data_IF_468386236803
#
_entry.id   IF_468386236803
#
_cell.length_a   1.000
_cell.length_b   1.000
_cell.length_c   1.000
_cell.angle_alpha   90.00
_cell.angle_beta   90.00
_cell.angle_gamma   90.00
#
_symmetry.space_group_name_H-M   'P 1'
#
loop_
_entity.id
_entity.type
_entity.pdbx_description
1 polymer ?
#
# COMPACT_ATOMS: atom_id res chain seq x y z
N UNK A 1 11.56 48.58 3.95
CA UNK A 1 10.15 48.17 3.48
C UNK A 1 9.19 48.32 3.38
N UNK A 2 8.24 48.70 2.12
CA UNK A 2 7.28 48.84 2.16
C UNK A 2 6.27 48.61 2.50
N UNK A 3 5.89 48.73 3.87
CA UNK A 3 4.05 48.95 3.62
C UNK A 3 3.27 48.22 3.26
N UNK A 4 3.11 46.80 3.11
CA UNK A 4 2.22 46.05 2.68
C UNK A 4 1.52 45.47 4.21
N UNK A 5 0.05 45.40 4.13
CA UNK A 5 -0.37 44.25 5.26
C UNK A 5 -0.08 42.99 5.25
N UNK A 6 0.14 42.73 6.68
CA UNK A 6 0.74 41.29 6.71
C UNK A 6 -0.50 40.21 5.90
N UNK A 7 -1.83 40.48 5.76
CA UNK A 7 -2.65 40.09 5.00
C UNK A 7 -2.86 40.03 3.41
N UNK A 8 -1.99 40.92 3.16
CA UNK A 8 -1.56 41.02 1.75
C UNK A 8 -1.32 39.72 0.67
N UNK A 9 -2.13 39.30 -0.12
CA UNK A 9 -1.48 38.20 -0.84
C UNK A 9 0.19 38.19 -1.48
N UNK A 10 0.31 39.54 -1.65
CA UNK A 10 1.45 39.45 -2.44
C UNK A 10 2.53 39.16 -1.69
N UNK A 11 2.84 39.83 -0.58
CA UNK A 11 3.85 39.01 0.34
C UNK A 11 4.15 38.33 0.54
N UNK A 12 3.40 37.50 0.14
CA UNK A 12 3.44 35.03 0.71
C UNK A 12 3.54 34.51 -0.71
N UNK A 13 2.87 35.11 -2.07
CA UNK A 13 2.75 34.49 -3.47
C UNK A 13 3.57 33.89 -3.34
N UNK A 14 4.80 34.46 -3.68
CA UNK A 14 5.78 33.79 -4.44
C UNK A 14 6.52 32.82 -3.11
N UNK A 15 6.40 32.82 -1.98
CA UNK A 15 7.09 31.96 -1.55
C UNK A 15 5.66 30.26 -1.48
N UNK A 16 4.49 31.04 -1.69
CA UNK A 16 3.34 29.83 -1.09
C UNK A 16 4.02 29.09 -2.73
N UNK A 17 3.68 29.76 -3.88
CA UNK A 17 4.06 29.01 -5.30
C UNK A 17 5.10 28.07 -4.91
N UNK A 18 6.24 28.72 -4.13
CA UNK A 18 7.44 27.73 -4.42
C UNK A 18 7.14 26.49 -3.36
N UNK A 19 6.34 26.71 -2.50
CA UNK A 19 6.02 25.77 -1.45
C UNK A 19 5.08 24.60 -1.98
N UNK A 20 4.34 25.02 -3.01
CA UNK A 20 3.04 24.33 -3.84
C UNK A 20 4.32 23.44 -4.67
N UNK A 21 4.80 24.13 -5.38
CA UNK A 21 6.05 23.06 -6.18
C UNK A 21 6.61 22.08 -5.56
N UNK A 22 7.18 22.60 -4.21
CA UNK A 22 7.48 21.93 -3.88
C UNK A 22 7.25 20.05 -2.63
N UNK A 23 6.04 20.55 -2.80
CA UNK A 23 4.77 19.63 -2.36
C UNK A 23 4.71 18.78 -3.60
N UNK A 24 4.46 19.00 -4.61
CA UNK A 24 4.35 18.38 -6.02
C UNK A 24 5.44 17.73 -6.20
N UNK A 25 6.80 17.95 -6.20
CA UNK A 25 7.90 17.13 -6.24
C UNK A 25 7.64 16.24 -5.18
N UNK A 26 8.51 16.71 -3.81
CA UNK A 26 8.10 15.87 -2.80
C UNK A 26 7.34 14.37 -2.62
N UNK A 27 5.79 15.08 -3.27
CA UNK A 27 4.81 13.77 -3.84
C UNK A 27 5.24 13.00 -4.67
N UNK A 28 5.48 13.32 -5.61
CA UNK A 28 6.18 12.63 -7.26
C UNK A 28 7.59 11.73 -6.96
N UNK A 29 8.18 12.40 -5.99
CA UNK A 29 9.73 11.73 -5.43
C UNK A 29 9.44 10.12 -4.21
N UNK A 30 8.23 10.57 -3.19
CA UNK A 30 7.78 10.11 -2.47
C UNK A 30 7.44 8.74 -3.55
N UNK A 31 6.21 9.00 -4.22
CA UNK A 31 5.53 7.56 -4.75
C UNK A 31 6.77 6.91 -5.44
N UNK A 32 7.47 7.59 -6.32
CA UNK A 32 8.90 6.39 -7.12
C UNK A 32 9.39 6.31 -6.03
N UNK A 33 10.10 6.26 -4.96
CA UNK A 33 10.90 6.05 -3.89
C UNK A 33 10.24 4.57 -3.68
N UNK A 34 8.75 4.80 -3.48
CA UNK A 34 8.16 3.79 -2.15
C UNK A 34 8.06 2.40 -3.50
N UNK A 35 7.18 3.28 -4.76
CA UNK A 35 7.07 2.01 -5.55
C UNK A 35 8.80 1.21 -5.91
N UNK A 36 9.53 1.82 -6.21
CA UNK A 36 10.67 1.55 -6.77
C UNK A 36 11.50 0.29 -5.54
N UNK A 37 11.31 0.69 -3.98
CA UNK A 37 11.31 -0.16 -3.01
C UNK A 37 10.14 -1.21 -3.00
N UNK A 38 8.84 -0.89 -3.27
CA UNK A 38 8.02 -2.45 -3.23
C UNK A 38 8.26 -2.86 -4.71
N UNK A 39 8.98 -2.61 -5.56
CA UNK A 39 9.01 -3.49 -6.97
C UNK A 39 10.25 -4.67 -6.50
N UNK A 40 11.15 -4.08 -5.22
CA UNK A 40 12.24 -4.79 -5.28
C UNK A 40 12.27 -5.96 -3.99
N UNK A 41 10.97 -6.06 -3.82
CA UNK A 41 10.05 -7.22 -2.96
C UNK A 41 10.09 -8.48 -3.15
N UNK A 42 10.17 -9.27 -2.98
CA UNK A 42 9.71 -10.92 -3.36
C UNK A 42 8.73 -11.52 -2.49
N UNK A 43 7.70 -12.29 -3.53
CA UNK A 43 6.98 -13.15 -2.92
C UNK A 43 7.82 -14.38 -2.47
N UNK A 44 8.27 -14.92 -1.07
CA UNK A 44 8.86 -16.11 -1.21
C UNK A 44 8.05 -17.11 -0.16
N UNK A 45 7.64 -18.65 -1.16
CA UNK A 45 7.03 -19.36 -0.63
C UNK A 45 7.56 -20.83 -0.23
N UNK A 46 7.17 -21.55 0.21
CA UNK A 46 7.49 -22.87 0.48
C UNK A 46 6.51 -23.76 -0.96
N UNK A 47 5.67 -23.56 -1.16
CA UNK A 47 4.89 -24.03 -2.11
C UNK A 47 4.47 -23.14 -2.84
N UNK A 48 3.58 -23.29 -4.17
CA UNK A 48 2.43 -22.74 -4.78
C UNK A 48 1.54 -22.20 -4.24
N UNK A 49 0.99 -21.35 -4.22
CA UNK A 49 -0.04 -20.52 -3.64
C UNK A 49 -0.81 -20.87 -4.61
N UNK A 50 -2.20 -21.23 -4.25
CA UNK A 50 -3.23 -21.01 -5.15
C UNK A 50 -3.43 -19.59 -5.72
N UNK A 51 -4.33 -19.59 -7.02
CA UNK A 51 -4.33 -17.89 -7.18
C UNK A 51 -4.88 -16.97 -6.41
N UNK A 52 -6.28 -17.27 -5.72
CA UNK A 52 -6.99 -16.50 -4.48
C UNK A 52 -5.96 -16.02 -3.69
N UNK A 53 -5.04 -17.34 -3.19
CA UNK A 53 -4.56 -16.28 -2.09
C UNK A 53 -3.36 -15.42 -2.70
N UNK A 54 -2.68 -16.06 -3.59
CA UNK A 54 -1.69 -15.12 -4.14
C UNK A 54 -2.41 -13.30 -4.56
N UNK A 55 -3.65 -13.46 -4.99
CA UNK A 55 -4.01 -11.98 -5.74
C UNK A 55 -4.68 -11.48 -4.16
N UNK A 56 -4.91 -12.32 -2.74
CA UNK A 56 -5.39 -11.38 -1.67
C UNK A 56 -3.63 -11.54 -1.08
N UNK A 57 -2.76 -12.01 -1.22
CA UNK A 57 -1.42 -11.80 -0.66
C UNK A 57 -0.52 -10.61 -1.37
N UNK A 58 -0.66 -10.06 -2.72
CA UNK A 58 -0.52 -8.83 -3.48
C UNK A 58 -1.53 -7.81 -3.36
N UNK A 59 -2.60 -7.80 -3.12
CA UNK A 59 -3.64 -6.86 -2.80
C UNK A 59 -3.44 -6.51 -1.61
N UNK A 60 -3.12 -7.07 -0.44
CA UNK A 60 -2.95 -6.80 1.16
C UNK A 60 -1.01 -5.97 1.07
N UNK A 61 -0.45 -6.25 0.43
CA UNK A 61 1.35 -5.60 -0.11
C UNK A 61 1.13 -4.27 -0.95
N UNK A 62 0.23 -4.53 -1.46
CA UNK A 62 -0.12 -2.96 -2.05
C UNK A 62 -0.52 -2.16 -1.37
N UNK A 63 -1.80 -2.57 -0.33
CA UNK A 63 -2.50 -1.75 0.33
C UNK A 63 -1.43 -1.21 1.36
N UNK A 64 -1.19 -1.98 1.90
CA UNK A 64 0.09 -1.87 3.12
C UNK A 64 1.15 -0.61 2.66
N UNK A 65 1.55 -1.27 1.43
CA UNK A 65 2.08 -0.01 0.95
C UNK A 65 1.40 1.39 0.91
N UNK A 66 0.71 1.29 0.14
CA UNK A 66 -0.51 2.46 0.16
C UNK A 66 -0.32 3.17 1.75
N UNK A 67 -0.81 2.90 2.44
CA UNK A 67 -1.21 2.96 3.84
C UNK A 67 -0.03 3.53 4.66
N UNK A 68 1.36 2.78 4.62
CA UNK A 68 2.43 3.79 5.10
C UNK A 68 3.07 4.14 4.47
N UNK A 69 3.08 4.42 3.00
CA UNK A 69 3.20 5.98 2.36
C UNK A 69 2.36 6.60 2.68
N UNK A 70 1.20 6.88 3.05
CA UNK A 70 0.31 8.27 3.33
C UNK A 70 0.93 8.64 4.55
N UNK A 71 0.68 7.51 5.71
CA UNK A 71 1.20 7.61 7.12
C UNK A 71 2.16 8.24 7.21
N UNK A 72 3.40 7.95 6.64
CA UNK A 72 4.67 8.34 6.47
C UNK A 72 4.63 10.24 6.13
N UNK A 73 4.29 10.53 5.19
CA UNK A 73 4.76 11.92 4.16
C UNK A 73 3.38 13.03 5.45
N UNK A 74 2.39 12.42 6.02
CA UNK A 74 1.71 13.20 7.05
C UNK A 74 2.07 13.19 8.39
N UNK A 75 3.18 12.13 8.74
CA UNK A 75 3.85 12.24 10.14
C UNK A 75 5.34 13.20 9.54
N UNK A 76 5.77 13.29 8.94
CA UNK A 76 7.28 14.09 8.10
C UNK A 76 6.17 15.48 8.01
N UNK A 77 4.81 15.80 7.51
CA UNK A 77 4.55 17.16 7.54
C UNK A 77 4.99 17.72 8.48
N UNK A 78 3.22 16.84 9.76
CA UNK A 78 3.79 17.56 11.55
C UNK A 78 5.16 17.74 11.75
N UNK A 79 5.95 17.34 11.69
CA UNK A 79 7.46 17.49 12.02
C UNK A 79 7.67 18.39 11.56
N UNK A 80 7.82 18.90 10.15
CA UNK A 80 8.04 20.07 9.63
C UNK A 80 7.71 21.33 10.36
N UNK A 81 6.09 21.64 10.66
CA UNK A 81 5.54 22.75 11.26
C UNK A 81 5.80 22.54 12.57
N UNK A 82 6.30 21.82 13.51
CA UNK A 82 6.68 21.29 15.00
C UNK A 82 7.78 21.88 15.10
N UNK A 83 8.65 21.55 14.25
CA UNK A 83 10.49 21.94 14.02
C UNK A 83 10.84 22.88 13.67
N UNK A 84 9.93 23.87 12.65
CA UNK A 84 9.98 25.54 12.77
C UNK A 84 9.87 26.41 14.12
N UNK A 85 8.36 25.57 14.83
CA UNK A 85 7.69 26.42 15.98
C UNK A 85 8.80 26.28 16.55
N UNK A 86 9.37 25.24 16.92
CA UNK A 86 9.91 25.34 17.95
C UNK A 86 11.17 25.72 18.31
N UNK A 87 12.10 26.04 16.84
CA UNK A 87 13.20 26.25 16.63
C UNK A 87 13.09 27.83 16.73
N UNK A 88 11.68 28.36 16.73
CA UNK A 88 11.95 29.97 16.47
C UNK A 88 12.37 30.16 14.91
N UNK A 89 12.58 29.70 14.07
CA UNK A 89 12.83 30.13 13.10
C UNK A 89 13.05 31.43 12.16
N UNK A 90 13.08 32.32 12.14
CA UNK A 90 11.90 33.85 11.45
C UNK A 90 12.31 33.10 10.09
N UNK A 91 11.05 33.42 10.00
CA UNK A 91 10.70 33.36 7.86
C UNK A 91 11.49 34.44 6.94
N UNK A 92 11.83 34.23 6.23
CA UNK A 92 12.29 35.26 5.12
C UNK A 92 11.31 36.43 4.90
N UNK A 93 10.47 35.90 5.17
CA UNK A 93 9.32 37.08 4.87
C UNK A 93 8.98 37.90 6.40
N UNK A 94 9.58 37.63 7.84
CA UNK A 94 9.25 38.08 8.84
C UNK A 94 7.86 38.14 8.72
N UNK A 95 6.91 36.71 8.80
CA UNK A 95 5.39 36.72 8.86
C UNK A 95 5.37 35.58 10.36
N UNK A 96 6.41 35.69 10.62
CA UNK A 96 6.28 34.55 11.94
C UNK A 96 7.14 34.82 13.37
N UNK A 97 8.27 35.90 12.99
CA UNK A 97 9.12 36.97 13.72
C UNK A 97 9.91 37.77 13.13
N UNK A 98 10.02 38.63 13.87
CA UNK A 98 10.42 39.83 13.07
C UNK A 98 11.25 40.46 13.98
N UNK A 99 12.34 41.46 13.79
CA UNK A 99 13.30 42.59 14.45
C UNK A 99 13.03 43.48 14.97
N UNK A 100 12.90 44.03 16.20
CA UNK A 100 12.27 45.52 16.47
C UNK A 100 13.70 45.91 16.72
N UNK A 101 13.91 47.81 16.04
CA UNK A 101 15.04 48.34 16.76
C UNK A 101 13.93 48.90 18.25
N UNK A 102 14.84 48.87 19.54
CA UNK A 102 14.06 49.79 20.75
C UNK A 102 15.63 51.26 20.74
N UNK A 103 15.11 52.22 19.85
CA UNK A 103 16.01 53.45 19.76
C UNK A 103 16.13 53.49 21.04
N UNK A 104 15.61 53.75 22.43
CA UNK A 104 15.88 53.96 23.90
C UNK A 104 16.65 53.51 24.08
N UNK A 105 16.98 51.90 24.23
CA UNK A 105 18.50 51.26 24.21
C UNK A 105 19.48 50.41 23.80
N UNK A 106 19.17 50.74 22.43
CA UNK A 106 20.29 51.37 21.20
C UNK A 106 19.95 49.23 20.98
N UNK A 107 19.27 48.46 21.48
CA UNK A 107 19.12 46.87 21.26
C UNK A 107 18.30 46.60 20.34
N UNK A 108 18.33 45.16 20.07
CA UNK A 108 17.52 44.62 18.94
C UNK A 108 16.93 43.51 19.94
N UNK A 109 15.54 43.07 19.77
CA UNK A 109 14.28 41.98 20.26
C UNK A 109 13.29 41.78 19.11
N UNK A 110 13.43 40.06 19.54
CA UNK A 110 12.74 39.72 18.36
C UNK A 110 11.55 39.72 18.74
N UNK A 111 10.55 40.00 17.87
CA UNK A 111 9.15 40.04 18.42
C UNK A 111 7.96 38.77 17.28
N UNK A 112 7.08 38.30 17.54
CA UNK A 112 6.17 37.37 17.09
C UNK A 112 5.13 38.22 16.51
N UNK A 113 5.09 37.45 15.67
CA UNK A 113 3.66 37.73 14.07
C UNK A 113 2.72 37.69 15.15
N UNK A 114 1.82 38.44 14.72
CA UNK A 114 0.15 38.71 15.71
C UNK A 114 -0.44 39.09 14.43
N UNK A 115 -1.72 38.01 14.60
CA UNK A 115 -2.39 38.46 13.70
C UNK A 115 -3.92 38.87 14.52
N UNK A 116 -4.95 39.86 13.88
CA UNK A 116 -5.95 39.71 14.97
C UNK A 116 -7.12 40.22 14.11
N UNK A 117 -8.37 39.06 14.62
CA UNK A 117 -9.68 39.36 13.85
C UNK A 117 -10.64 39.86 14.41
N UNK A 118 -11.07 41.23 14.07
CA UNK A 118 -12.07 42.14 14.84
C UNK A 118 -11.84 43.65 15.26
N UNK A 119 -13.00 44.47 15.92
CA UNK A 119 -12.63 45.67 16.66
C UNK A 119 -11.70 45.44 17.77
N UNK A 120 -10.88 45.06 18.00
CA UNK A 120 -10.42 44.37 19.29
C UNK A 120 -10.09 45.51 20.66
N UNK A 121 -10.80 45.93 22.02
CA UNK A 121 -10.23 46.99 22.64
C UNK A 121 -9.21 45.88 23.25
N UNK A 122 -8.19 46.93 23.84
CA UNK A 122 -7.37 46.14 25.14
C UNK A 122 -7.65 45.42 25.81
N UNK A 123 -8.63 45.62 26.56
CA UNK A 123 -9.43 44.88 27.48
C UNK A 123 -9.35 43.26 26.97
N UNK A 124 -9.88 42.56 26.05
CA UNK A 124 -9.89 41.39 25.36
C UNK A 124 -8.45 40.72 24.97
N UNK A 125 -7.12 41.59 25.13
CA UNK A 125 -5.71 40.77 24.88
C UNK A 125 -5.91 39.43 26.35
N UNK A 126 -6.78 39.70 27.11
CA UNK A 126 -6.63 38.35 27.81
C UNK A 126 -7.49 37.05 28.29
N UNK A 127 -8.37 37.25 26.97
CA UNK A 127 -9.35 36.03 26.56
C UNK A 127 -8.94 35.64 25.37
N UNK A 128 -7.92 34.70 25.16
CA UNK A 128 -6.56 34.94 24.12
C UNK A 128 -7.04 33.48 23.37
N UNK A 129 -9.01 33.23 23.73
CA UNK A 129 -9.26 31.79 22.90
C UNK A 129 -9.64 31.72 21.37
N UNK A 130 -10.23 33.06 20.93
CA UNK A 130 -10.98 32.56 19.98
C UNK A 130 -10.75 33.86 18.82
N UNK A 131 -10.20 35.32 18.69
CA UNK A 131 -9.45 35.82 17.60
C UNK A 131 -8.45 36.93 17.85
N UNK A 132 -7.17 36.09 18.16
CA UNK A 132 -5.82 36.13 18.20
C UNK A 132 -5.00 35.10 18.22
N UNK A 133 -4.32 35.46 16.56
CA UNK A 133 -3.61 34.14 16.54
C UNK A 133 -1.85 35.10 16.87
N UNK A 134 -1.17 34.37 17.54
CA UNK A 134 0.25 34.89 17.51
C UNK A 134 1.29 33.31 16.72
N UNK A 135 2.02 34.03 16.17
CA UNK A 135 2.91 32.93 15.84
C UNK A 135 4.20 32.31 16.75
N UNK A 136 4.20 32.47 17.98
CA UNK A 136 4.31 32.06 19.14
C UNK A 136 4.01 30.33 19.75
N UNK A 137 2.38 30.43 19.69
CA UNK A 137 2.48 29.40 20.38
C UNK A 137 1.37 28.29 19.54
N UNK A 138 0.96 28.65 17.95
CA UNK A 138 0.14 28.28 17.11
C UNK A 138 1.07 28.99 15.43
N UNK A 139 1.36 27.77 14.55
CA UNK A 139 1.85 28.36 13.51
C UNK A 139 0.57 27.92 12.28
N UNK A 140 -0.62 26.94 12.84
CA UNK A 140 -1.32 26.74 11.58
C UNK A 140 -2.39 28.17 11.61
N UNK A 141 -2.08 28.93 12.19
CA UNK A 141 -3.07 30.11 11.59
C UNK A 141 -2.77 30.54 10.24
N UNK A 142 -4.15 30.69 10.11
CA UNK A 142 -4.25 30.73 8.46
C UNK A 142 -5.93 31.87 8.18
N UNK A 143 -5.56 32.90 7.65
CA UNK A 143 -6.25 33.75 8.06
C UNK A 143 -6.75 34.29 6.29
N UNK A 144 -8.21 34.60 5.10
CA UNK A 144 -8.22 34.82 4.16
C UNK A 144 -7.29 35.94 3.71
N UNK A 145 -6.82 35.50 2.79
CA UNK A 145 -5.64 36.15 1.45
C UNK A 145 -6.20 37.49 0.70
N UNK A 146 -6.05 38.58 0.89
CA UNK A 146 -6.56 39.25 -0.14
C UNK A 146 -5.21 40.07 -0.68
N UNK A 147 -5.95 41.77 -1.11
CA UNK A 147 -5.38 42.37 -1.72
C UNK A 147 -5.80 44.05 -1.31
N UNK A 148 -4.82 44.75 -0.51
CA UNK A 148 -4.72 45.74 0.75
C UNK A 148 -4.05 46.82 -0.38
N UNK A 149 -5.15 48.11 -0.07
CA UNK A 149 -4.70 48.99 -0.61
C UNK A 149 -3.84 50.35 0.53
N UNK A 150 -3.24 49.45 1.03
CA UNK A 150 -2.65 49.98 2.37
C UNK A 150 -1.08 50.47 2.01
N UNK A 151 -0.44 51.76 2.66
CA UNK A 151 0.58 51.96 2.57
C UNK A 151 1.12 52.57 3.93
N UNK A 152 1.80 51.54 4.91
CA UNK A 152 1.66 51.58 6.41
C UNK A 152 1.76 53.28 7.12
N UNK A 153 0.79 52.98 7.84
CA UNK A 153 0.88 54.88 8.39
C UNK A 153 1.91 54.89 9.33
N UNK A 154 2.81 56.03 9.35
CA UNK A 154 3.76 55.93 9.86
C UNK A 154 3.44 55.80 11.41
N UNK A 155 4.24 55.12 12.16
CA UNK A 155 3.87 54.38 13.43
C UNK A 155 2.80 53.40 14.19
N UNK A 156 2.19 52.86 12.83
CA UNK A 156 1.57 51.33 12.83
C UNK A 156 2.51 50.34 13.09
N UNK A 157 2.66 49.65 13.67
CA UNK A 157 3.41 48.40 13.77
C UNK A 157 2.81 47.65 12.75
N UNK A 158 4.05 47.23 11.92
CA UNK A 158 3.82 46.45 10.73
C UNK A 158 3.12 45.12 10.72
N UNK A 159 3.32 44.30 11.72
CA UNK A 159 3.23 43.14 12.33
C UNK A 159 2.23 42.23 13.37
N UNK A 160 1.29 43.63 13.87
CA UNK A 160 0.40 43.38 14.74
C UNK A 160 -0.62 44.46 13.58
N UNK A 161 -1.32 43.54 12.73
CA UNK A 161 -2.86 44.20 12.21
C UNK A 161 -3.82 43.36 13.05
N UNK A 162 -4.47 44.51 13.13
CA UNK A 162 -6.20 44.47 13.72
C UNK A 162 -6.68 44.54 11.90
N UNK A 163 -7.48 43.65 11.32
CA UNK A 163 -7.57 43.53 10.06
C UNK A 163 -8.61 44.92 9.66
N UNK A 164 -7.64 45.78 9.06
CA UNK A 164 -7.98 46.80 8.44
C UNK A 164 -9.32 47.29 8.17
N UNK A 165 -9.95 48.36 8.77
CA UNK A 165 -10.83 49.31 8.04
C UNK A 165 -9.79 49.93 7.23
N UNK A 166 -9.39 50.18 5.99
CA UNK A 166 -10.93 49.51 5.08
C UNK A 166 -10.65 48.23 4.62
N UNK A 167 -12.02 47.65 4.03
CA UNK A 167 -11.87 46.22 3.34
C UNK A 167 -10.72 46.18 2.31
N UNK A 168 -10.20 44.34 1.96
CA UNK A 168 -9.39 44.33 1.21
C UNK A 168 -10.33 44.46 -0.12
N UNK A 169 -9.31 45.36 -1.38
CA UNK A 169 -9.86 45.40 -2.59
C UNK A 169 -10.65 44.54 -3.11
N UNK A 170 -10.10 43.31 -2.91
CA UNK A 170 -10.15 41.28 -3.95
C UNK A 170 -9.80 40.41 -2.84
N UNK A 171 -10.53 39.67 -2.65
CA UNK A 171 -10.45 38.62 -1.81
C UNK A 171 -9.67 37.30 -2.93
N UNK A 172 -8.81 36.90 -2.56
CA UNK A 172 -8.69 35.76 -3.29
C UNK A 172 -8.69 34.50 -2.72
N UNK A 173 -10.11 34.27 -3.33
CA UNK A 173 -10.61 33.12 -2.75
C UNK A 173 -9.79 31.64 -2.84
N UNK A 174 -9.96 30.67 -1.94
CA UNK A 174 -9.39 29.83 -1.23
C UNK A 174 -8.04 30.08 -0.48
N UNK A 175 -7.02 31.07 -1.43
CA UNK A 175 -5.90 30.94 -0.61
C UNK A 175 -5.94 32.03 0.56
N UNK A 176 -4.88 31.07 1.76
CA UNK A 176 -4.71 31.48 2.65
C UNK A 176 -2.94 32.60 3.12
N UNK A 177 -3.05 33.43 4.18
CA UNK A 177 -1.85 33.82 4.70
C UNK A 177 -1.95 33.70 6.22
N UNK A 178 -0.50 33.57 6.48
CA UNK A 178 -0.52 33.09 7.97
C UNK A 178 0.80 33.31 8.40
N UNK A 179 1.28 32.68 10.14
CA UNK A 179 2.43 32.56 10.33
C UNK A 179 3.64 31.90 9.30
N UNK A 180 3.60 31.10 8.97
CA UNK A 180 4.03 30.65 8.26
C UNK A 180 3.45 30.28 6.43
N UNK A 181 4.21 30.53 5.76
CA UNK A 181 3.56 30.54 4.14
C UNK A 181 3.54 28.67 4.03
N UNK A 182 4.12 27.95 4.93
CA UNK A 182 3.92 26.79 4.73
C UNK A 182 2.38 26.35 5.36
N UNK A 183 2.37 26.32 6.14
CA UNK A 183 0.96 25.90 7.02
C UNK A 183 -0.09 26.76 6.37
N UNK A 184 0.03 27.83 5.74
CA UNK A 184 -1.07 29.01 5.25
C UNK A 184 -1.69 28.17 3.84
N UNK A 185 -0.11 27.83 3.18
CA UNK A 185 -0.47 26.95 1.89
C UNK A 185 -1.16 25.88 1.76
N UNK A 186 -1.02 25.14 2.95
CA UNK A 186 -1.43 23.74 3.51
C UNK A 186 -3.22 23.82 3.92
N UNK A 187 -3.51 25.00 4.14
CA UNK A 187 -4.92 25.16 4.28
C UNK A 187 -5.51 26.02 3.70
N UNK A 188 -4.22 26.26 2.71
CA UNK A 188 -5.23 27.13 1.39
C UNK A 188 -6.21 25.82 0.23
N UNK A 189 -7.29 26.46 -0.80
CA UNK A 189 -7.87 25.69 -1.54
C UNK A 189 -7.02 26.22 -2.82
N UNK A 190 -7.32 25.66 -3.90
CA UNK A 190 -6.62 25.77 -5.11
C UNK A 190 -8.33 26.41 -5.99
N UNK A 191 -9.03 27.01 -5.58
CA UNK A 191 -10.19 27.63 -5.84
C UNK A 191 -9.96 28.77 -7.03
N UNK A 192 -9.14 29.97 -6.74
CA UNK A 192 -8.75 30.62 -7.40
C UNK A 192 -8.17 30.39 -8.92
N UNK A 193 -7.29 29.17 -9.22
CA UNK A 193 -6.71 28.39 -9.99
C UNK A 193 -7.67 28.05 -10.98
N UNK A 194 -8.95 27.89 -10.79
CA UNK A 194 -10.03 26.97 -11.83
C UNK A 194 -10.56 28.27 -12.32
N UNK A 195 -10.38 29.99 -12.28
CA UNK A 195 -11.45 31.00 -12.40
C UNK A 195 -10.13 32.23 -13.10
N UNK A 196 -10.16 32.25 -14.35
CA UNK A 196 -9.12 32.74 -15.06
C UNK A 196 -9.60 34.17 -14.77
N UNK A 197 -10.41 35.13 -14.42
CA UNK A 197 -10.67 36.30 -13.65
C UNK A 197 -9.82 36.38 -12.59
N UNK A 198 -9.79 35.71 -11.56
CA UNK A 198 -8.95 35.36 -10.22
C UNK A 198 -7.29 35.36 -10.34
N UNK A 199 -6.87 34.39 -11.34
CA UNK A 199 -5.96 34.47 -11.84
C UNK A 199 -5.05 35.79 -12.55
N UNK A 200 -5.71 36.20 -13.60
CA UNK A 200 -5.74 37.49 -14.05
C UNK A 200 -5.31 38.55 -12.98
N UNK A 201 -6.05 38.82 -11.98
CA UNK A 201 -5.87 40.06 -10.91
C UNK A 201 -4.61 39.81 -9.70
N UNK A 202 -4.59 38.20 -10.04
CA UNK A 202 -2.85 37.80 -8.85
C UNK A 202 -1.88 37.84 -9.76
N UNK A 203 -1.72 38.72 -11.33
CA UNK A 203 -0.59 38.97 -12.16
C UNK A 203 0.04 37.95 -12.69
N UNK A 204 -0.65 36.80 -12.56
CA UNK A 204 -0.13 35.46 -13.05
C UNK A 204 -0.24 35.55 -14.56
N UNK A 205 0.62 35.57 -15.30
CA UNK A 205 0.80 35.97 -17.34
C UNK A 205 -0.69 35.56 -17.51
N UNK A 206 -0.81 36.16 -18.90
CA UNK A 206 -1.50 35.57 -19.50
C UNK A 206 -1.86 33.85 -20.19
N UNK A 207 -0.50 33.62 -20.32
CA UNK A 207 0.01 32.75 -20.97
C UNK A 207 -0.70 30.91 -19.74
N UNK A 208 -0.99 31.50 -18.68
CA UNK A 208 -1.13 30.34 -18.10
C UNK A 208 -2.50 29.90 -18.16
N UNK A 209 -3.07 28.90 -18.22
CA UNK A 209 -4.37 27.73 -18.66
C UNK A 209 -5.16 27.49 -17.34
N UNK A 210 -6.09 28.44 -16.79
CA UNK A 210 -7.24 27.83 -15.04
C UNK A 210 -7.39 26.67 -15.87
N UNK A 211 -7.16 25.27 -13.96
CA UNK A 211 -7.21 24.52 -14.05
C UNK A 211 -9.25 23.75 -14.94
N UNK A 212 -9.08 23.29 -15.27
CA UNK A 212 -10.24 22.82 -16.22
C UNK A 212 -11.48 21.92 -14.67
N UNK A 213 -12.75 22.43 -14.18
CA UNK A 213 -12.94 21.97 -13.30
C UNK A 213 -13.83 21.12 -14.02
N UNK A 214 -14.09 21.24 -15.34
CA UNK A 214 -14.72 19.79 -15.67
C UNK A 214 -14.19 18.01 -16.06
N UNK A 215 -13.32 17.96 -15.37
CA UNK A 215 -12.31 16.81 -15.53
C UNK A 215 -12.48 16.25 -14.50
N UNK A 216 -13.06 14.93 -14.60
CA UNK A 216 -12.99 14.08 -13.00
C UNK A 216 -11.99 14.28 -12.49
N UNK A 217 -11.94 14.94 -11.02
CA UNK A 217 -10.85 14.63 -10.43
C UNK A 217 -11.83 13.98 -9.31
N UNK A 218 -10.84 13.09 -7.99
CA UNK A 218 -11.46 12.57 -6.72
C UNK A 218 -11.42 14.12 -5.55
N UNK A 219 -11.11 14.86 -6.03
CA UNK A 219 -10.18 16.05 -4.97
C UNK A 219 -11.38 17.33 -6.08
N UNK A 220 -12.71 17.79 -5.08
CA UNK A 220 -13.45 19.00 -4.96
C UNK A 220 -12.11 20.39 -5.02
N UNK A 221 -13.13 21.08 -5.85
CA UNK A 221 -11.91 22.59 -6.24
C UNK A 221 -12.36 23.21 -4.85
N UNK A 222 -12.97 22.78 -3.88
CA UNK A 222 -12.78 23.54 -2.28
C UNK A 222 -12.01 22.49 -1.64
N UNK A 223 -11.36 21.80 -2.01
CA UNK A 223 -10.13 20.50 -0.85
C UNK A 223 -9.05 21.39 -1.06
N UNK A 224 -8.54 21.46 0.63
CA UNK A 224 -7.38 22.22 0.75
C UNK A 224 -6.24 21.58 0.28
N UNK A 225 -5.30 22.03 0.28
CA UNK A 225 -3.66 21.38 -0.17
C UNK A 225 -3.23 20.34 0.73
N UNK A 226 -3.30 20.28 1.52
CA UNK A 226 -2.82 19.59 3.18
C UNK A 226 -3.80 18.43 2.65
N UNK A 227 -5.15 17.91 2.14
CA UNK A 227 -5.60 16.80 2.09
C UNK A 227 -5.29 16.41 0.70
N UNK A 228 -4.90 17.12 -0.30
CA UNK A 228 -4.19 16.55 -1.50
C UNK A 228 -2.75 16.11 -1.11
N UNK A 229 -2.02 17.09 -0.89
CA UNK A 229 -0.77 16.38 -0.36
C UNK A 229 -0.81 14.94 0.87
N UNK A 230 -1.37 15.24 1.97
CA UNK A 230 -1.42 13.70 2.79
C UNK A 230 -2.11 12.84 1.61
N UNK A 231 -2.51 12.87 0.67
CA UNK A 231 -3.34 12.01 -0.21
C UNK A 231 -1.73 11.94 -1.71
N UNK A 232 -1.34 12.62 -1.40
CA UNK A 232 0.07 12.86 -2.59
C UNK A 232 -0.29 13.15 -3.95
N UNK A 233 -1.26 13.86 -3.57
CA UNK A 233 -1.91 14.53 -4.89
C UNK A 233 -2.53 13.00 -6.27
N UNK A 234 -2.24 11.88 -5.65
CA UNK A 234 -2.79 11.31 -6.91
C UNK A 234 -4.32 11.31 -6.98
N UNK A 235 -4.71 10.42 -8.08
CA UNK A 235 -5.96 10.68 -8.56
C UNK A 235 -6.61 9.07 -8.64
N UNK A 236 -6.12 8.45 -8.82
CA UNK A 236 -6.07 6.86 -8.96
C UNK A 236 -4.53 6.09 -8.64
N UNK A 237 -4.89 4.82 -8.17
CA UNK A 237 -4.05 4.10 -8.45
C UNK A 237 -4.40 3.29 -8.76
N UNK A 238 -3.52 2.36 -9.90
CA UNK A 238 -4.07 0.99 -10.75
C UNK A 238 -3.17 0.36 -10.13
N UNK A 239 -3.53 -1.14 -9.85
CA UNK A 239 -3.30 -2.31 -9.11
C UNK A 239 -3.08 -3.26 -10.46
N UNK A 240 -2.06 -4.35 -11.05
CA UNK A 240 -2.38 -5.23 -11.82
C UNK A 240 -1.09 -6.38 -10.99
N UNK A 241 -1.92 -7.31 -11.41
CA UNK A 241 -0.91 -8.13 -11.04
C UNK A 241 -0.75 -9.41 -12.05
N UNK A 242 -0.44 -10.32 -12.07
CA UNK A 242 -0.17 -11.61 -12.85
C UNK A 242 0.50 -12.95 -12.21
N UNK A 243 -0.10 -13.61 -11.84
CA UNK A 243 -0.22 -15.08 -11.40
C UNK A 243 0.59 -15.96 -12.18
N UNK A 244 0.78 -16.02 -13.79
CA UNK A 244 1.45 -16.60 -14.56
C UNK A 244 3.26 -16.38 -14.02
N UNK A 245 2.90 -15.40 -14.11
CA UNK A 245 4.51 -15.55 -13.74
C UNK A 245 5.23 -15.91 -12.62
N UNK A 246 4.18 -15.58 -11.41
CA UNK A 246 4.68 -16.18 -10.36
C UNK A 246 4.48 -18.15 -10.20
N UNK A 247 3.58 -18.32 -10.64
CA UNK A 247 3.30 -19.97 -10.95
C UNK A 247 4.39 -20.30 -11.12
N UNK A 248 4.75 -20.11 -12.66
CA UNK A 248 6.11 -20.36 -13.82
C UNK A 248 7.18 -20.43 -13.19
N UNK A 249 7.68 -19.96 -11.83
CA UNK A 249 8.60 -19.45 -10.74
C UNK A 249 8.49 -20.25 -9.78
N UNK A 250 7.52 -20.39 -9.36
CA UNK A 250 7.07 -21.66 -7.91
C UNK A 250 6.30 -22.97 -8.25
N UNK A 251 6.40 -23.69 -9.35
CA UNK A 251 5.79 -24.33 -9.59
C UNK A 251 6.32 -25.31 -9.21
N UNK A 252 5.96 -26.71 -8.56
CA UNK A 252 6.65 -27.91 -8.43
C UNK A 252 6.94 -29.20 -9.54
N UNK A 253 8.43 -28.77 -9.06
CA UNK A 253 9.01 -30.16 -10.07
C UNK A 253 8.20 -31.43 -10.09
N UNK A 254 7.67 -32.19 -9.28
CA UNK A 254 7.27 -32.93 -9.02
C UNK A 254 5.70 -33.25 -8.16
N UNK A 255 4.42 -33.55 -8.25
CA UNK A 255 3.52 -33.79 -7.55
C UNK A 255 3.20 -35.25 -7.07
N UNK A 256 3.46 -35.77 -5.83
CA UNK A 256 3.47 -36.87 -5.18
C UNK A 256 1.91 -37.01 -5.08
N UNK A 257 1.12 -37.56 -5.37
CA UNK A 257 -0.40 -37.69 -3.98
C UNK A 257 0.02 -39.34 -3.63
N UNK A 258 -0.62 -39.26 -1.91
CA UNK A 258 -0.72 -40.46 -0.93
C UNK A 258 -1.59 -40.44 -1.01
N UNK A 259 -2.28 -41.50 -1.66
CA UNK A 259 -3.51 -42.16 -1.51
C UNK A 259 -3.28 -43.77 -0.35
N UNK A 260 -3.85 -42.85 0.78
CA UNK A 260 -3.62 -43.79 1.83
C UNK A 260 -5.29 -44.88 1.40
N UNK A 261 -4.79 -45.77 1.33
CA UNK A 261 -5.94 -47.32 1.04
C UNK A 261 -5.50 -47.38 2.47
N UNK A 262 -6.60 -47.36 3.19
CA UNK A 262 -6.94 -48.44 4.75
C UNK A 262 -7.24 -49.31 3.83
N UNK A 263 -5.90 -50.25 3.67
CA UNK A 263 -6.35 -51.97 2.96
C UNK A 263 -6.45 -52.45 4.87
N UNK A 264 -8.05 -52.84 5.10
CA UNK A 264 -8.85 -53.03 6.03
C UNK A 264 -7.44 -54.34 6.13
N UNK A 265 -7.20 -54.46 7.48
CA UNK A 265 -5.81 -55.73 7.71
C UNK A 265 -6.30 -57.15 7.93
N UNK A 266 -7.94 -56.46 8.55
CA UNK A 266 -8.49 -58.36 8.34
C UNK A 266 -9.21 -59.01 7.03
N UNK A 267 -9.04 -57.79 6.03
CA UNK A 267 -9.21 -58.12 4.65
C UNK A 267 -8.29 -58.83 3.97
N UNK A 268 -7.46 -58.02 4.43
CA UNK A 268 -6.29 -59.06 3.87
C UNK A 268 -6.06 -60.01 4.26
N UNK A 269 -5.71 -60.52 5.59
CA UNK A 269 -5.52 -61.41 6.32
C UNK A 269 -6.82 -62.80 5.61
N UNK A 270 -7.76 -62.43 6.02
CA UNK A 270 -8.85 -63.18 5.01
C UNK A 270 -8.92 -63.55 3.54
N UNK A 271 -8.59 -62.75 2.86
CA UNK A 271 -7.91 -63.07 1.72
C UNK A 271 -6.92 -64.23 1.38
N UNK A 272 -5.74 -63.89 2.21
CA UNK A 272 -4.86 -65.36 2.20
C UNK A 272 -5.32 -66.59 2.56
N UNK A 273 -5.90 -66.53 3.62
CA UNK A 273 -6.59 -67.50 4.20
C UNK A 273 -7.62 -68.05 3.47
N UNK A 274 -8.38 -67.55 2.69
CA UNK A 274 -9.41 -68.13 1.67
C UNK A 274 -8.70 -68.46 0.23
N UNK A 275 -7.88 -67.96 -0.22
CA UNK A 275 -6.71 -68.38 -1.07
C UNK A 275 -6.13 -69.78 -0.72
N UNK A 276 -5.31 -70.27 0.53
CA UNK A 276 -4.80 -70.84 0.90
C UNK A 276 -5.79 -72.10 1.34
N UNK A 277 -7.17 -71.95 1.73
CA UNK A 277 -7.84 -73.12 2.42
C UNK A 277 -8.63 -73.33 0.41
N UNK A 278 -8.81 -72.29 -0.41
CA UNK A 278 -9.27 -72.49 -1.85
C UNK A 278 -8.22 -73.53 -2.57
N UNK A 279 -7.01 -73.41 -2.56
CA UNK A 279 -5.79 -73.78 -3.39
C UNK A 279 -5.97 -75.73 -2.86
N UNK A 280 -5.92 -75.41 -1.63
CA UNK A 280 -5.74 -77.30 -0.88
C UNK A 280 -6.85 -78.04 -1.23
N UNK A 281 -7.97 -77.32 -1.20
CA UNK A 281 -9.36 -78.02 -1.42
C UNK A 281 -9.81 -78.13 -2.97
N UNK A 282 -8.89 -77.72 -4.05
CA UNK A 282 -9.23 -78.02 -5.44
C UNK A 282 -8.34 -78.68 -5.99
N UNK A 283 -7.21 -78.56 -5.49
CA UNK A 283 -6.34 -79.64 -5.65
C UNK A 283 -6.75 -81.04 -5.31
N UNK A 284 -7.27 -81.36 -4.09
CA UNK A 284 -7.54 -82.73 -3.33
C UNK A 284 -8.93 -83.37 -4.11
N UNK A 285 -9.17 -82.63 -4.98
CA UNK A 285 -10.45 -82.65 -5.79
C UNK A 285 -9.66 -83.22 -6.85
N UNK A 286 -9.31 -82.38 -7.60
CA UNK A 286 -8.48 -82.20 -9.04
C UNK A 286 -7.24 -83.65 -9.20
N UNK A 287 -6.51 -83.61 -8.42
CA UNK A 287 -5.91 -84.43 -8.64
C UNK A 287 -6.73 -86.49 -8.41
N UNK A 288 -6.98 -86.83 -7.25
CA UNK A 288 -7.70 -87.92 -7.96
C UNK A 288 -8.69 -88.19 -9.17
N UNK A 289 -9.15 -86.90 -10.00
CA UNK A 289 -10.08 -87.03 -11.18
C UNK A 289 -8.71 -86.69 -12.20
N UNK A 290 -8.20 -86.36 -12.09
CA UNK A 290 -6.73 -87.02 -13.15
C UNK A 290 -6.55 -88.08 -13.01
N UNK A 291 -5.57 -88.52 -11.98
CA UNK A 291 -5.26 -89.77 -11.49
C UNK A 291 -6.07 -90.93 -11.66
N UNK A 292 -8.06 -90.60 -11.80
CA UNK A 292 -8.72 -91.91 -12.66
C UNK A 292 -8.51 -91.65 -14.67
N UNK A 293 -8.82 -90.09 -14.41
CA UNK A 293 -8.35 -90.08 -15.70
C UNK A 293 -7.32 -90.90 -16.77
N UNK A 294 -6.18 -90.33 -15.94
CA UNK A 294 -4.84 -91.29 -16.92
C UNK A 294 -4.73 -92.31 -16.41
N UNK A 295 -5.15 -93.56 -15.42
CA UNK A 295 -6.02 -94.66 -14.98
C UNK A 295 -6.70 -95.68 -16.69
N UNK A 296 -7.38 -94.61 -16.81
CA UNK A 296 -8.87 -95.43 -17.66
C UNK A 296 -7.85 -94.72 -19.20
N UNK A 297 -7.15 -94.30 -19.14
CA UNK A 297 -6.23 -93.85 -20.47
C UNK A 297 -5.23 -95.00 -20.87
N UNK A 298 -4.50 -95.47 -19.65
CA UNK A 298 -3.72 -96.76 -19.41
C UNK A 298 -3.97 -97.85 -19.41
N UNK A 299 -5.70 -97.93 -18.80
CA UNK A 299 -6.28 -99.31 -19.16
C UNK A 299 -6.78 -99.52 -20.31
N UNK A 300 -7.06 -98.59 -20.76
CA UNK A 300 -7.47 -98.59 -22.16
C UNK A 300 -6.53 -98.51 -23.77
N UNK A 301 -5.25 -98.09 -23.15
CA UNK A 301 -3.74 -98.77 -23.89
C UNK A 301 -3.17 -100.42 -23.53
N UNK A 302 -4.08 -100.62 -22.38
CA UNK A 302 -3.43 -102.30 -22.16
C UNK A 302 -4.53 -103.29 -22.30
N UNK A 303 -4.85 -103.53 -23.36
CA UNK A 303 -6.00 -104.45 -23.70
C UNK A 303 -5.97 -105.03 -25.08
N UNK A 304 -4.97 -105.93 -24.65
CA UNK A 304 -4.76 -106.88 -26.01
C UNK A 304 -3.56 -108.09 -25.47
N UNK A 305 -3.60 -108.99 -25.42
CA UNK A 305 -3.08 -110.30 -24.81
C UNK A 305 -3.48 -111.38 -25.58
N UNK A 306 -1.82 -111.55 -26.08
CA UNK A 306 -1.98 -113.19 -26.46
C UNK A 306 -0.65 -113.64 -25.92
N UNK A 307 -0.36 -114.87 -25.29
CA UNK A 307 1.47 -115.23 -25.61
C UNK A 307 1.42 -116.09 -26.13
N UNK A 308 2.70 -116.59 -26.85
CA UNK A 308 3.33 -117.64 -27.34
C UNK A 308 4.24 -118.56 -26.29
N UNK A 309 3.62 -119.45 -26.39
CA UNK A 309 4.43 -120.60 -25.37
C UNK A 309 5.54 -120.92 -26.56
N UNK A 310 6.72 -121.10 -26.38
CA UNK A 310 7.93 -121.86 -26.88
C UNK A 310 9.49 -122.36 -25.57
N UNK A 311 8.99 -123.47 -25.72
CA UNK A 311 10.34 -124.17 -24.91
C UNK A 311 11.51 -124.28 -25.18
N UNK A 312 12.96 -123.50 -24.51
CA UNK A 312 14.12 -124.53 -24.43
C UNK A 312 15.02 -124.16 -22.99
N UNK A 313 16.41 -124.68 -22.75
CA UNK A 313 16.63 -125.00 -21.80
C UNK A 313 17.84 -124.81 -21.23
N UNK A 314 17.91 -124.03 -20.71
CA UNK A 314 19.82 -123.29 -20.26
C UNK A 314 19.09 -122.69 -18.46
N UNK A 315 19.79 -123.32 -17.62
CA UNK A 315 20.09 -122.82 -16.81
C UNK A 315 20.52 -121.03 -16.11
N UNK A 316 19.99 -120.18 -15.57
CA UNK A 316 20.61 -120.56 -14.16
C UNK A 316 19.77 -119.09 -13.43
N UNK A 317 19.43 -119.79 -12.24
CA UNK A 317 18.99 -119.04 -11.08
C UNK A 317 20.07 -117.53 -11.02
N UNK A 318 18.57 -116.79 -10.19
CA UNK A 318 19.00 -115.98 -9.00
C UNK A 318 18.01 -115.06 -8.40
N UNK A 319 17.61 -114.99 -7.18
CA UNK A 319 16.76 -114.12 -6.43
C UNK A 319 17.91 -113.33 -6.42
N UNK A 320 17.12 -111.60 -5.89
CA UNK A 320 16.70 -111.31 -4.85
C UNK A 320 16.13 -109.98 -4.74
N UNK A 321 15.15 -109.11 -3.92
CA UNK A 321 14.70 -108.49 -3.34
C UNK A 321 15.37 -107.62 -2.82
N UNK A 322 16.04 -106.46 -2.76
CA UNK A 322 15.93 -105.27 -1.25
C UNK A 322 15.13 -104.19 -1.99
#
# INVERSE_FOLDING_TARGET
MSGFSPLDFRLMAMSQFQILTLLCQTAASTISSDLSQFLTQQIITNQALSLQVFEAQVIALVDQMQATTLANVKYIDQLVSQVVLSSQIMSALNTNSYLIDNPLVSNYYIQHGQYFVGDYTASDALNVNNAACGCTHKSNCAFQAGFYNYSIRPGANQYSEYIPSPPPIFIVPGMMVGCLPHDSMLQSTLECFYNRSCLDLIGISQAIIPLNATVSSRFAVNTTVNTMFEQLFVETWQNSSNFTHYYNACHPEACSYTYTQRGNFLYTMTMLFSLIGGLTTILGILVPLLVQFFRRLLVKCRGEVIPAIENDPAGRQLFYFS
#
